data_IF_413567981976
#
_entry.id   IF_413567981976
#
_cell.length_a   1.000
_cell.length_b   1.000
_cell.length_c   1.000
_cell.angle_alpha   90.00
_cell.angle_beta   90.00
_cell.angle_gamma   90.00
#
_symmetry.space_group_name_H-M   'P 1'
#
loop_
_entity.id
_entity.type
_entity.pdbx_description
1 polymer ?
#
# COMPACT_ATOMS: atom_id res chain seq x y z
N UNK A 1 -4.60 23.36 47.01
CA UNK A 1 -5.79 22.36 45.68
C UNK A 1 -4.72 22.07 44.92
N UNK A 2 -4.46 22.83 44.14
CA UNK A 2 -3.65 22.24 43.03
C UNK A 2 -2.46 21.05 43.31
N UNK A 3 -1.67 21.67 43.78
CA UNK A 3 -0.39 21.09 44.29
C UNK A 3 -1.29 19.58 44.69
N UNK A 4 -1.89 19.35 45.45
CA UNK A 4 -2.82 17.49 45.91
C UNK A 4 -2.69 16.86 44.79
N UNK A 5 -3.64 17.59 44.15
CA UNK A 5 -3.68 17.11 42.58
C UNK A 5 -3.15 16.71 41.49
N UNK A 6 -2.01 17.63 41.89
CA UNK A 6 -0.84 16.56 41.25
C UNK A 6 0.39 15.31 41.27
N UNK A 7 0.50 15.58 42.72
CA UNK A 7 0.59 14.68 43.39
C UNK A 7 -0.17 13.16 43.54
N UNK A 8 -1.26 13.52 43.65
CA UNK A 8 -2.68 12.48 43.84
C UNK A 8 -2.12 12.15 42.06
N UNK A 9 -1.94 12.21 40.91
CA UNK A 9 -2.04 12.12 39.89
C UNK A 9 -0.68 10.75 39.08
N UNK A 10 0.35 11.65 39.76
CA UNK A 10 1.68 11.27 39.34
C UNK A 10 1.92 9.70 40.37
N UNK A 11 1.37 10.18 41.69
CA UNK A 11 1.61 8.70 42.46
C UNK A 11 0.04 7.13 41.96
N UNK A 12 -1.03 7.80 41.43
CA UNK A 12 -1.46 7.02 40.62
C UNK A 12 -0.72 5.93 39.32
N UNK A 13 -0.49 7.15 39.06
CA UNK A 13 0.66 6.56 37.31
C UNK A 13 1.44 6.31 37.58
N UNK A 14 2.36 6.08 38.82
CA UNK A 14 3.54 5.33 39.32
C UNK A 14 2.86 3.74 40.06
N UNK A 15 1.92 3.87 40.28
CA UNK A 15 1.40 2.45 41.01
C UNK A 15 0.57 1.62 39.50
N UNK A 16 0.27 2.37 38.68
CA UNK A 16 -0.37 1.88 37.65
C UNK A 16 0.68 1.19 36.74
N UNK A 17 1.91 1.62 36.58
CA UNK A 17 3.10 1.12 35.81
C UNK A 17 3.78 -0.17 36.32
N UNK A 18 3.58 0.07 37.49
CA UNK A 18 4.14 -0.89 38.63
C UNK A 18 3.17 -1.88 38.76
N UNK A 19 1.97 -2.04 38.65
CA UNK A 19 1.30 -2.93 38.91
C UNK A 19 1.16 -4.03 37.01
N UNK A 20 1.49 -3.13 36.26
CA UNK A 20 1.68 -3.54 34.76
C UNK A 20 3.19 -4.34 34.98
N UNK A 21 4.33 -3.56 35.02
CA UNK A 21 5.57 -4.31 35.60
C UNK A 21 5.03 -5.47 36.58
N UNK A 22 4.52 -5.94 37.22
CA UNK A 22 4.54 -6.94 38.11
C UNK A 22 3.63 -8.17 37.47
N UNK A 23 2.39 -7.77 36.71
CA UNK A 23 1.23 -8.59 36.42
C UNK A 23 2.23 -9.19 34.90
N UNK A 24 3.41 -8.12 34.41
CA UNK A 24 4.04 -8.85 33.08
C UNK A 24 5.11 -9.92 33.82
N UNK A 25 5.85 -9.72 34.82
CA UNK A 25 6.96 -10.51 35.08
C UNK A 25 6.00 -12.14 35.86
N UNK A 26 4.79 -11.86 36.59
CA UNK A 26 4.37 -12.92 36.93
C UNK A 26 3.70 -13.84 35.51
N UNK A 27 3.40 -13.08 34.59
CA UNK A 27 3.03 -13.98 33.39
C UNK A 27 4.20 -14.78 32.44
N UNK A 28 5.30 -14.27 32.77
CA UNK A 28 5.98 -14.61 32.39
C UNK A 28 7.20 -15.59 32.99
N UNK A 29 7.02 -15.85 33.98
CA UNK A 29 7.56 -16.97 34.98
C UNK A 29 6.60 -18.24 34.86
N UNK A 30 4.86 -17.65 34.57
CA UNK A 30 4.01 -18.79 34.17
C UNK A 30 4.24 -19.37 33.20
N UNK A 31 4.18 -18.79 31.94
CA UNK A 31 4.68 -19.03 31.20
C UNK A 31 6.33 -19.95 30.35
N UNK A 32 6.91 -19.59 31.04
CA UNK A 32 8.18 -20.48 31.38
C UNK A 32 8.27 -21.32 31.62
N UNK A 33 7.47 -21.78 33.21
CA UNK A 33 7.42 -22.93 33.56
C UNK A 33 6.80 -24.02 32.54
N UNK A 34 5.62 -23.62 31.62
CA UNK A 34 5.10 -24.62 30.92
C UNK A 34 5.92 -24.25 29.79
N UNK A 35 6.60 -23.21 28.91
CA UNK A 35 7.44 -23.87 28.15
C UNK A 35 8.43 -25.20 28.44
N UNK A 36 9.25 -24.67 29.45
CA UNK A 36 10.25 -25.86 30.40
C UNK A 36 9.34 -27.31 30.01
N UNK A 37 8.58 -27.50 30.24
CA UNK A 37 7.77 -28.61 30.48
C UNK A 37 7.39 -28.93 29.03
N UNK A 38 8.05 -28.42 28.39
CA UNK A 38 7.77 -28.55 26.74
C UNK A 38 5.88 -28.50 25.95
N UNK A 39 5.32 -27.59 26.68
CA UNK A 39 3.97 -27.44 25.80
C UNK A 39 4.39 -26.30 24.87
N UNK A 40 4.29 -26.72 23.41
CA UNK A 40 4.49 -25.95 22.61
C UNK A 40 4.03 -24.35 21.92
N UNK A 41 2.24 -24.28 22.62
CA UNK A 41 1.80 -23.20 22.78
C UNK A 41 2.65 -22.01 23.45
N UNK A 42 2.74 -22.77 25.25
CA UNK A 42 3.94 -21.96 25.91
C UNK A 42 4.95 -21.48 25.47
N UNK A 43 5.87 -22.87 24.53
CA UNK A 43 6.93 -22.17 23.79
C UNK A 43 6.73 -21.12 22.86
N UNK A 44 6.20 -21.40 22.08
CA UNK A 44 5.49 -20.29 21.16
C UNK A 44 5.07 -18.56 21.93
N UNK A 45 4.44 -18.66 22.98
CA UNK A 45 4.08 -17.74 23.51
C UNK A 45 5.26 -17.19 24.19
N UNK A 46 6.37 -17.86 24.96
CA UNK A 46 7.20 -17.67 25.57
C UNK A 46 8.59 -16.97 24.77
N UNK A 47 8.43 -17.16 23.35
CA UNK A 47 9.53 -16.84 22.16
C UNK A 47 9.39 -15.25 22.38
N UNK A 48 7.58 -15.05 22.12
CA UNK A 48 6.80 -14.09 21.50
C UNK A 48 7.25 -13.15 22.80
N UNK A 49 7.24 -13.49 23.91
CA UNK A 49 7.51 -12.60 25.34
C UNK A 49 9.33 -12.17 25.13
N UNK A 50 10.15 -13.27 24.77
CA UNK A 50 11.47 -12.45 24.27
C UNK A 50 11.71 -11.47 23.22
N UNK A 51 10.88 -11.47 22.29
CA UNK A 51 10.85 -11.06 20.91
C UNK A 51 10.20 -9.53 21.07
N UNK A 52 9.51 -9.21 21.90
CA UNK A 52 8.58 -7.95 22.49
C UNK A 52 9.16 -7.75 23.79
N UNK A 53 9.98 -8.13 24.35
CA UNK A 53 10.67 -7.62 25.43
C UNK A 53 9.21 -7.70 26.75
N UNK A 54 8.33 -8.34 26.64
CA UNK A 54 7.10 -8.88 27.66
C UNK A 54 7.61 -9.60 29.20
N UNK A 55 8.29 -9.18 30.07
CA UNK A 55 8.42 -9.89 31.19
C UNK A 55 9.97 -9.55 31.18
N UNK A 56 10.57 -9.43 30.39
CA UNK A 56 12.36 -10.05 29.82
C UNK A 56 12.38 -8.61 29.06
N UNK A 57 13.85 -8.48 29.16
CA UNK A 57 14.33 -8.10 28.09
C UNK A 57 13.81 -8.17 26.80
N UNK A 58 13.92 -7.70 25.51
CA UNK A 58 14.13 -8.21 23.95
C UNK A 58 14.98 -8.65 24.08
N UNK A 59 15.33 -10.25 23.38
CA UNK A 59 15.91 -10.95 23.37
C UNK A 59 15.59 -11.89 21.68
N UNK A 60 16.20 -11.57 20.44
CA UNK A 60 15.52 -12.28 18.96
C UNK A 60 16.37 -13.67 19.21
N UNK A 61 17.70 -14.14 19.51
CA UNK A 61 18.41 -15.08 19.84
C UNK A 61 17.36 -16.16 20.58
N UNK A 62 16.87 -15.48 21.81
CA UNK A 62 16.11 -16.53 22.63
C UNK A 62 14.49 -16.87 22.02
N UNK A 63 14.08 -15.44 21.27
CA UNK A 63 13.09 -15.60 20.65
C UNK A 63 12.51 -16.92 19.67
N UNK A 64 13.65 -17.34 18.50
CA UNK A 64 14.13 -17.83 18.03
C UNK A 64 13.76 -19.41 18.21
N UNK A 65 14.74 -19.42 19.39
CA UNK A 65 15.36 -20.96 20.17
C UNK A 65 13.77 -21.48 20.34
N UNK A 66 13.13 -20.82 21.25
CA UNK A 66 11.84 -20.87 21.74
C UNK A 66 10.75 -21.30 20.62
N UNK A 67 11.21 -20.43 19.57
CA UNK A 67 10.08 -20.52 18.62
C UNK A 67 10.44 -21.88 17.21
N UNK A 68 11.42 -22.39 17.82
CA UNK A 68 12.03 -23.83 17.00
C UNK A 68 11.78 -24.92 17.65
N UNK A 69 11.90 -24.91 19.07
CA UNK A 69 10.95 -26.04 19.68
C UNK A 69 9.60 -26.08 19.60
N UNK A 70 8.67 -25.27 19.91
CA UNK A 70 7.46 -24.93 19.41
C UNK A 70 7.19 -25.28 17.68
N UNK A 71 8.06 -25.11 16.88
CA UNK A 71 7.55 -25.37 15.68
C UNK A 71 8.06 -26.78 15.28
N UNK A 72 8.79 -27.40 15.77
CA UNK A 72 9.42 -28.59 16.03
C UNK A 72 8.51 -29.69 16.35
N UNK A 73 7.72 -29.46 17.28
CA UNK A 73 6.66 -29.75 17.61
C UNK A 73 5.15 -29.96 17.18
N UNK A 74 5.79 -29.14 15.98
CA UNK A 74 4.18 -28.97 14.97
C UNK A 74 3.23 -27.20 14.68
N UNK A 75 3.75 -26.87 15.71
CA UNK A 75 2.96 -25.39 16.12
C UNK A 75 3.08 -24.63 15.03
N UNK A 76 1.78 -24.49 14.55
CA UNK A 76 1.66 -23.75 13.02
C UNK A 76 1.99 -22.16 13.25
N UNK A 77 2.04 -21.78 14.35
CA UNK A 77 2.02 -20.14 14.64
C UNK A 77 3.73 -19.66 14.23
N UNK A 78 4.40 -21.27 15.08
CA UNK A 78 5.58 -20.89 15.77
C UNK A 78 6.40 -21.74 13.87
N UNK A 79 5.78 -22.47 13.41
CA UNK A 79 5.80 -22.64 11.72
C UNK A 79 6.36 -21.64 10.94
N UNK A 80 5.23 -21.12 10.98
CA UNK A 80 5.07 -19.45 10.51
C UNK A 80 5.88 -18.19 10.33
N UNK A 81 6.15 -18.37 11.75
CA UNK A 81 7.43 -17.21 12.75
C UNK A 81 8.53 -17.33 12.02
N UNK A 82 8.83 -18.40 12.20
CA UNK A 82 10.08 -19.14 11.58
C UNK A 82 10.45 -18.91 9.93
N UNK A 83 9.30 -19.17 9.30
CA UNK A 83 9.28 -18.84 7.67
C UNK A 83 9.42 -17.43 7.62
N UNK A 84 9.35 -16.36 8.34
CA UNK A 84 9.18 -15.09 8.99
C UNK A 84 10.78 -14.89 8.76
N UNK A 85 10.87 -15.45 10.15
CA UNK A 85 12.63 -15.21 10.82
C UNK A 85 13.55 -15.53 9.52
N UNK A 86 13.38 -16.79 8.78
CA UNK A 86 14.92 -16.60 7.95
C UNK A 86 14.27 -16.03 6.52
N UNK A 87 12.76 -15.78 6.38
CA UNK A 87 12.58 -15.09 4.88
C UNK A 87 14.02 -13.54 5.40
N UNK A 88 13.64 -12.91 6.62
CA UNK A 88 13.62 -11.18 6.46
C UNK A 88 15.52 -11.48 6.84
N UNK A 89 15.88 -12.88 7.75
CA UNK A 89 17.41 -12.52 7.75
C UNK A 89 17.65 -11.94 9.45
N UNK A 90 16.36 -11.86 10.04
CA UNK A 90 16.50 -10.85 11.41
C UNK A 90 16.89 -11.93 12.49
N UNK A 91 17.92 -12.15 13.27
CA UNK A 91 19.07 -12.44 14.19
C UNK A 91 19.39 -13.68 13.89
N UNK A 92 18.99 -14.52 12.12
CA UNK A 92 19.95 -15.42 11.65
C UNK A 92 20.43 -15.09 10.28
N UNK A 93 21.21 -15.93 9.47
CA UNK A 93 21.22 -15.64 7.88
C UNK A 93 20.28 -15.96 7.19
N UNK A 94 19.89 -14.84 6.45
CA UNK A 94 18.69 -14.76 6.04
C UNK A 94 18.99 -16.39 4.47
N UNK A 95 17.54 -16.84 4.78
CA UNK A 95 17.94 -18.59 3.96
C UNK A 95 15.77 -18.89 2.86
N UNK A 96 15.84 -18.13 2.10
CA UNK A 96 14.76 -18.37 1.99
C UNK A 96 14.24 -19.65 1.23
N UNK A 97 15.12 -20.81 1.23
CA UNK A 97 14.95 -22.16 0.98
C UNK A 97 14.45 -23.02 2.16
N UNK A 98 15.11 -22.50 3.51
CA UNK A 98 14.49 -23.07 5.30
C UNK A 98 13.15 -22.13 5.18
N UNK A 99 13.08 -20.90 5.13
CA UNK A 99 11.82 -20.01 5.16
C UNK A 99 10.45 -21.03 4.25
N UNK A 100 10.48 -20.96 3.07
CA UNK A 100 9.89 -22.13 2.44
C UNK A 100 9.44 -23.22 3.12
N UNK A 101 10.49 -24.11 3.48
CA UNK A 101 10.21 -25.11 4.28
C UNK A 101 9.28 -24.87 5.57
N UNK A 102 9.49 -23.71 6.22
CA UNK A 102 8.97 -24.09 7.53
C UNK A 102 7.05 -22.94 6.97
N UNK A 103 6.98 -22.26 5.60
CA UNK A 103 5.72 -21.82 5.24
C UNK A 103 4.76 -23.03 4.72
N UNK A 104 5.70 -24.38 4.59
CA UNK A 104 5.28 -25.20 3.69
C UNK A 104 4.47 -26.29 5.08
N UNK A 105 5.30 -25.95 5.93
CA UNK A 105 4.74 -27.07 7.17
C UNK A 105 3.74 -26.40 8.12
N UNK A 106 3.61 -24.76 8.07
CA UNK A 106 2.45 -24.45 8.61
C UNK A 106 1.19 -24.24 7.34
N UNK A 107 1.86 -24.23 6.09
CA UNK A 107 0.42 -24.14 5.28
C UNK A 107 -0.13 -25.20 4.84
N UNK A 108 0.69 -26.74 4.95
CA UNK A 108 0.08 -28.03 5.01
C UNK A 108 -1.04 -28.42 6.45
N UNK A 109 -1.02 -27.59 7.44
CA UNK A 109 -2.00 -27.50 8.53
C UNK A 109 -2.99 -26.81 8.37
N UNK A 110 -3.01 -26.04 7.92
CA UNK A 110 -4.37 -24.76 7.26
C UNK A 110 -4.15 -23.80 7.73
N UNK A 111 -2.72 -22.98 8.33
CA UNK A 111 -2.57 -21.54 8.75
C UNK A 111 -2.53 -20.78 6.86
N UNK A 112 -3.73 -20.10 7.14
CA UNK A 112 -4.22 -19.30 6.58
C UNK A 112 -2.51 -17.89 6.32
N UNK A 113 -2.12 -17.25 6.55
CA UNK A 113 -1.24 -16.70 6.80
C UNK A 113 0.00 -16.86 5.70
N UNK A 114 0.29 -18.14 6.46
CA UNK A 114 1.28 -19.19 5.19
C UNK A 114 0.99 -19.53 4.19
N UNK A 115 -0.34 -19.45 3.82
CA UNK A 115 -0.65 -20.44 2.77
C UNK A 115 -0.80 -18.98 1.51
N UNK A 116 -1.20 -17.90 2.19
CA UNK A 116 -0.88 -16.78 1.57
C UNK A 116 0.47 -16.34 1.31
N UNK A 117 1.48 -16.05 1.99
CA UNK A 117 3.06 -16.25 1.98
C UNK A 117 3.36 -17.13 0.75
N UNK A 118 2.89 -18.37 0.63
CA UNK A 118 3.66 -19.75 -0.42
C UNK A 118 2.83 -19.09 -1.42
N UNK A 119 1.82 -18.52 -1.19
CA UNK A 119 0.91 -17.99 -2.68
C UNK A 119 1.82 -16.85 -3.21
N UNK A 120 2.51 -16.08 -2.59
CA UNK A 120 3.18 -14.69 -2.70
C UNK A 120 4.51 -15.30 -3.19
N UNK A 121 5.29 -15.95 -3.02
CA UNK A 121 6.65 -16.43 -3.12
C UNK A 121 6.50 -17.25 -4.24
N UNK A 122 5.64 -17.90 -4.43
CA UNK A 122 5.20 -18.68 -6.12
C UNK A 122 4.83 -17.38 -7.04
N UNK A 123 4.03 -16.53 -6.69
CA UNK A 123 3.94 -15.46 -7.51
C UNK A 123 4.50 -14.40 -8.14
N UNK A 124 5.64 -14.11 -6.77
CA UNK A 124 6.55 -13.30 -7.32
C UNK A 124 8.00 -13.83 -7.64
N UNK A 125 8.15 -15.04 -7.67
CA UNK A 125 9.32 -16.30 -7.68
C UNK A 125 10.34 -15.63 -6.69
N UNK A 126 10.09 -15.21 -5.64
CA UNK A 126 11.24 -15.02 -4.15
C UNK A 126 11.89 -16.07 -3.57
N UNK A 127 12.94 -16.32 -4.09
CA UNK A 127 13.40 -17.67 -3.57
C UNK A 127 13.17 -19.20 -4.16
N UNK A 128 12.08 -19.08 -5.29
CA UNK A 128 11.64 -19.93 -6.47
C UNK A 128 11.67 -19.58 -7.53
N UNK A 129 11.69 -20.41 -8.66
CA UNK A 129 11.12 -20.59 -9.83
C UNK A 129 9.70 -20.28 -9.57
N UNK A 130 9.83 -18.88 -10.11
CA UNK A 130 8.01 -18.08 -10.25
C UNK A 130 6.98 -19.35 -11.18
N UNK A 131 5.90 -19.28 -10.47
CA UNK A 131 4.63 -20.44 -10.61
C UNK A 131 3.46 -19.87 -10.33
N UNK A 132 2.74 -19.03 -11.08
CA UNK A 132 1.51 -19.20 -10.84
C UNK A 132 0.17 -20.00 -10.41
N UNK A 133 0.99 -21.01 -11.32
CA UNK A 133 -0.81 -22.09 -10.84
C UNK A 133 -0.35 -22.71 -9.46
N UNK A 134 1.37 -22.95 -9.15
CA UNK A 134 0.89 -22.63 -7.35
C UNK A 134 0.78 -21.50 -6.65
N UNK A 135 1.05 -20.77 -7.41
CA UNK A 135 0.28 -19.57 -6.38
C UNK A 135 -0.64 -19.23 -6.07
N UNK A 136 -1.94 -19.66 -6.92
CA UNK A 136 -3.17 -19.75 -6.98
C UNK A 136 -3.92 -20.56 -6.35
N UNK A 137 -2.99 -22.39 -6.29
CA UNK A 137 -3.59 -23.12 -5.49
C UNK A 137 -3.46 -22.64 -3.80
N UNK A 138 -2.14 -21.91 -3.67
CA UNK A 138 -1.86 -21.57 -2.29
C UNK A 138 -2.85 -20.42 -1.90
N UNK A 139 -2.99 -19.41 -2.52
CA UNK A 139 -4.42 -18.24 -2.77
C UNK A 139 -5.72 -18.70 -2.53
N UNK A 140 -5.55 -19.59 -3.13
CA UNK A 140 -7.09 -20.49 -3.31
C UNK A 140 -7.52 -20.71 -1.83
N UNK A 141 -6.65 -21.57 -1.19
CA UNK A 141 -6.49 -22.53 0.38
C UNK A 141 -6.39 -21.25 1.71
N UNK A 142 -6.22 -19.88 1.61
CA UNK A 142 -5.98 -19.02 2.05
C UNK A 142 -7.21 -17.96 2.40
N UNK A 143 -7.96 -17.65 0.98
CA UNK A 143 -9.10 -16.73 0.28
C UNK A 143 -10.31 -17.75 0.97
N UNK A 144 -10.03 -19.01 0.52
CA UNK A 144 -11.32 -19.96 1.31
C UNK A 144 -11.55 -20.02 2.80
N UNK A 145 -9.90 -19.61 3.48
CA UNK A 145 -10.55 -19.30 4.95
C UNK A 145 -11.16 -17.96 5.20
N UNK A 146 -11.15 -16.81 3.97
CA UNK A 146 -11.37 -15.48 4.76
C UNK A 146 -10.49 -14.46 4.58
N UNK A 147 -8.95 -15.09 4.23
CA UNK A 147 -8.10 -13.94 4.40
C UNK A 147 -7.98 -13.10 3.30
N UNK A 148 -7.99 -12.05 3.71
CA UNK A 148 -8.47 -10.84 2.68
C UNK A 148 -6.98 -10.39 1.64
N UNK A 149 -6.18 -10.65 1.66
CA UNK A 149 -5.24 -10.52 0.57
C UNK A 149 -4.86 -11.33 -0.23
N UNK A 150 -5.09 -12.78 0.25
CA UNK A 150 -5.05 -13.90 -0.77
C UNK A 150 -6.67 -13.83 -1.61
N UNK A 151 -7.70 -13.07 -0.88
CA UNK A 151 -8.56 -13.42 -1.88
C UNK A 151 -8.57 -11.97 -2.69
N UNK A 152 -7.44 -10.77 -2.36
CA UNK A 152 -7.32 -9.76 -3.75
C UNK A 152 -5.99 -10.70 -4.10
N UNK A 153 -5.29 -11.17 -4.16
CA UNK A 153 -4.07 -11.99 -4.44
C UNK A 153 -5.18 -13.00 -5.78
N UNK A 154 -5.94 -13.83 -5.28
CA UNK A 154 -6.41 -14.80 -6.31
C UNK A 154 -7.14 -13.88 -7.41
N UNK A 155 -8.23 -12.63 -7.35
CA UNK A 155 -8.66 -12.13 -8.17
C UNK A 155 -8.13 -11.10 -8.69
N UNK A 156 -6.46 -10.92 -8.36
CA UNK A 156 -5.31 -9.97 -9.54
C UNK A 156 -5.40 -11.45 -10.16
N UNK A 157 -5.20 -12.59 -10.35
CA UNK A 157 -4.50 -13.76 -10.83
C UNK A 157 -5.34 -13.68 -12.41
N UNK A 158 -6.64 -14.00 -11.96
CA UNK A 158 -8.17 -13.93 -12.81
C UNK A 158 -8.17 -12.34 -13.57
N UNK A 159 -7.91 -11.37 -13.08
CA UNK A 159 -7.95 -9.90 -14.00
C UNK A 159 -6.78 -10.03 -14.61
N UNK A 160 -5.40 -10.28 -14.66
CA UNK A 160 -4.41 -10.36 -15.48
C UNK A 160 -4.22 -11.59 -16.38
N UNK A 161 -4.80 -12.93 -15.56
CA UNK A 161 -4.96 -13.94 -16.70
C UNK A 161 -3.85 -14.78 -16.27
N UNK A 162 -3.19 -14.68 -15.26
CA UNK A 162 -1.56 -15.55 -15.24
C UNK A 162 -2.12 -16.65 -14.27
N UNK A 163 -1.67 -18.03 -15.14
CA UNK A 163 -2.00 -18.94 -14.09
C UNK A 163 -3.33 -19.56 -14.44
N UNK A 164 -3.99 -18.72 -14.78
CA UNK A 164 -5.31 -18.43 -15.35
C UNK A 164 -6.13 -18.28 -16.13
N UNK A 165 -7.60 -18.78 -17.13
CA UNK A 165 -7.88 -17.95 -17.66
C UNK A 165 -8.29 -16.66 -17.00
N UNK A 166 -8.36 -15.61 -18.07
CA UNK A 166 -8.49 -14.50 -16.92
C UNK A 166 -10.10 -13.83 -17.25
N UNK A 167 -10.95 -13.64 -16.11
CA UNK A 167 -12.46 -13.82 -15.58
C UNK A 167 -12.30 -12.84 -14.83
N UNK A 168 -13.08 -11.68 -15.58
CA UNK A 168 -13.13 -10.42 -14.94
C UNK A 168 -14.77 -10.64 -13.80
N UNK A 169 -15.58 -11.76 -13.78
CA UNK A 169 -16.49 -12.06 -13.02
C UNK A 169 -15.95 -12.87 -11.94
N UNK A 170 -14.84 -13.78 -11.96
CA UNK A 170 -14.11 -14.23 -10.87
C UNK A 170 -13.14 -13.22 -9.82
N UNK A 171 -12.83 -12.08 -10.75
CA UNK A 171 -12.00 -11.58 -10.60
C UNK A 171 -12.91 -10.08 -9.40
N UNK A 172 -14.07 -9.69 -9.69
CA UNK A 172 -14.82 -8.96 -9.05
C UNK A 172 -15.29 -9.78 -8.07
N UNK A 173 -15.83 -10.96 -7.95
CA UNK A 173 -16.34 -12.07 -6.75
C UNK A 173 -15.38 -11.74 -5.83
N UNK A 174 -13.91 -12.19 -5.74
CA UNK A 174 -12.73 -11.81 -4.71
C UNK A 174 -12.76 -10.77 -4.38
N UNK A 175 -12.06 -9.66 -5.82
CA UNK A 175 -11.95 -8.42 -5.10
C UNK A 175 -13.24 -7.62 -4.05
N UNK A 176 -14.61 -8.13 -4.50
CA UNK A 176 -15.28 -8.06 -3.65
C UNK A 176 -15.41 -8.43 -1.74
N UNK A 177 -15.22 -9.48 -2.04
CA UNK A 177 -15.00 -10.71 -0.74
C UNK A 177 -13.97 -9.75 -0.06
N UNK A 178 -12.77 -9.57 -0.88
CA UNK A 178 -11.27 -8.65 0.07
C UNK A 178 -11.83 -7.28 0.61
N UNK A 179 -12.37 -6.31 -0.44
CA UNK A 179 -13.15 -5.01 -0.29
C UNK A 179 -14.43 -5.05 1.15
N UNK A 180 -15.40 -5.78 1.15
CA UNK A 180 -15.98 -6.47 1.83
C UNK A 180 -15.47 -6.44 3.54
N UNK A 181 -14.13 -6.45 3.45
CA UNK A 181 -13.48 -7.07 4.69
C UNK A 181 -12.37 -5.69 4.78
N UNK A 182 -12.86 -4.60 4.55
CA UNK A 182 -12.02 -3.13 4.21
C UNK A 182 -10.74 -3.03 3.25
N UNK A 183 -10.55 -4.20 2.80
CA UNK A 183 -9.09 -4.44 1.81
C UNK A 183 -8.91 -3.33 1.08
N UNK A 184 -8.15 -2.45 1.22
CA UNK A 184 -8.13 -1.02 0.42
C UNK A 184 -8.05 -1.05 -0.94
N UNK A 185 -7.05 -1.91 -1.51
CA UNK A 185 -6.44 -2.27 -3.02
C UNK A 185 -7.93 -3.02 -3.76
N UNK A 186 -8.60 -3.87 -3.25
CA UNK A 186 -9.47 -4.54 -3.93
C UNK A 186 -10.29 -3.39 -3.71
N UNK A 187 -10.60 -2.50 -2.42
CA UNK A 187 -11.48 -1.26 -2.91
C UNK A 187 -11.81 -0.49 -3.91
N UNK A 188 -10.00 0.04 -3.91
CA UNK A 188 -9.82 0.86 -5.16
C UNK A 188 -9.95 0.12 -6.55
N UNK A 189 -9.75 -0.89 -6.87
CA UNK A 189 -9.61 -1.86 -8.00
C UNK A 189 -11.04 -2.13 -8.54
N UNK A 190 -11.86 -2.48 -7.42
CA UNK A 190 -13.30 -2.48 -7.52
C UNK A 190 -14.21 -1.04 -8.33
N UNK A 191 -13.27 -0.28 -7.39
CA UNK A 191 -13.84 1.33 -8.56
C UNK A 191 -13.19 1.10 -9.74
N UNK A 192 -12.20 0.56 -10.39
CA UNK A 192 -11.57 1.22 -11.51
C UNK A 192 -12.27 -0.20 -12.70
N UNK A 193 -12.94 -1.48 -11.91
CA UNK A 193 -13.63 -1.99 -12.65
C UNK A 193 -15.03 -1.24 -12.99
N UNK A 194 -15.50 -0.72 -11.85
CA UNK A 194 -16.92 0.12 -12.55
C UNK A 194 -16.57 1.19 -13.40
N UNK A 195 -15.14 1.92 -13.30
CA UNK A 195 -15.44 2.92 -14.02
C UNK A 195 -14.75 2.67 -15.17
N UNK A 196 -14.56 1.76 -15.56
CA UNK A 196 -13.94 0.73 -16.90
C UNK A 196 -15.01 0.08 -17.73
N UNK A 197 -15.86 -0.55 -16.65
CA UNK A 197 -16.69 -1.62 -17.17
C UNK A 197 -16.18 -2.72 -17.29
N UNK A 198 -15.12 -3.33 -16.34
CA UNK A 198 -14.48 -4.79 -16.38
C UNK A 198 -14.97 -5.85 -15.83
N UNK A 199 -15.71 -6.52 -16.94
CA UNK A 199 -16.68 -7.63 -16.36
C UNK A 199 -17.96 -6.53 -15.53
N UNK A 200 -18.39 -5.71 -15.63
CA UNK A 200 -19.25 -5.23 -14.85
C UNK A 200 -19.98 -4.03 -16.34
N UNK A 201 -20.93 -3.71 -15.69
CA UNK A 201 -21.49 -2.78 -16.39
C UNK A 201 -21.14 -1.38 -16.11
N UNK A 202 -20.40 -0.71 -16.92
CA UNK A 202 -19.69 0.60 -16.79
C UNK A 202 -20.39 1.16 -15.97
N UNK A 203 -20.29 1.94 -14.51
CA UNK A 203 -20.61 2.46 -13.34
C UNK A 203 -20.54 3.70 -12.70
N UNK A 204 -20.33 4.82 -12.68
CA UNK A 204 -19.52 5.91 -12.41
C UNK A 204 -19.35 5.58 -10.78
N UNK A 205 -21.30 6.28 -10.19
CA UNK A 205 -21.64 6.03 -9.08
C UNK A 205 -21.24 5.25 -8.27
N UNK A 206 -21.56 3.49 -8.92
CA UNK A 206 -20.48 2.71 -7.94
C UNK A 206 -19.11 2.69 -7.98
N UNK A 207 -18.20 3.13 -9.28
CA UNK A 207 -16.98 3.54 -9.17
C UNK A 207 -17.11 4.49 -7.74
N UNK A 208 -17.45 5.62 -7.59
CA UNK A 208 -17.66 6.34 -6.74
C UNK A 208 -17.06 5.56 -5.30
N UNK A 209 -18.03 5.06 -4.86
CA UNK A 209 -18.76 4.72 -4.02
C UNK A 209 -17.54 3.80 -3.07
N UNK A 210 -16.81 2.67 -4.11
CA UNK A 210 -15.88 1.87 -3.98
C UNK A 210 -14.58 2.80 -4.03
N UNK A 211 -14.55 4.08 -4.52
CA UNK A 211 -13.50 4.82 -4.58
C UNK A 211 -13.33 5.38 -2.98
N UNK A 212 -14.62 6.18 -3.01
CA UNK A 212 -14.80 6.82 -0.72
C UNK A 212 -14.23 5.85 -0.11
N UNK A 213 -14.45 4.27 -0.02
CA UNK A 213 -14.11 4.00 0.93
C UNK A 213 -12.80 3.20 0.71
N UNK A 214 -11.63 3.71 -0.12
CA UNK A 214 -10.13 3.27 -0.42
C UNK A 214 -9.83 4.63 0.01
N UNK A 215 -10.41 6.05 -0.49
CA UNK A 215 -9.59 7.58 -0.18
C UNK A 215 -9.74 7.32 0.90
N UNK A 216 -11.07 7.15 1.97
CA UNK A 216 -11.51 7.34 3.29
C UNK A 216 -9.99 6.52 4.09
N UNK A 217 -9.33 5.27 3.51
CA UNK A 217 -8.21 4.78 4.22
C UNK A 217 -6.74 5.54 4.12
N UNK A 218 -7.37 6.37 3.07
CA UNK A 218 -5.47 7.59 2.23
C UNK A 218 -5.54 6.60 1.42
N UNK A 219 -6.09 5.95 0.15
CA UNK A 219 -5.43 5.62 -0.45
C UNK A 219 -5.25 6.72 -2.16
N UNK A 220 -3.95 6.48 -2.26
CA UNK A 220 -3.88 8.47 -3.21
C UNK A 220 -4.68 8.18 -4.47
N UNK A 221 -4.65 6.74 -4.92
CA UNK A 221 -4.70 6.52 -6.12
C UNK A 221 -6.71 6.54 -6.27
N UNK A 222 -7.36 6.29 -5.49
CA UNK A 222 -9.08 6.31 -4.93
C UNK A 222 -9.41 7.57 -4.94
N UNK A 223 -8.30 8.56 -3.89
CA UNK A 223 -8.46 10.13 -4.00
C UNK A 223 -8.56 10.64 -5.00
N UNK A 224 -6.91 10.45 -6.07
CA UNK A 224 -6.86 11.10 -7.51
C UNK A 224 -8.45 10.09 -8.50
N UNK A 225 -8.35 9.58 -8.49
CA UNK A 225 -10.28 8.95 -9.15
C UNK A 225 -11.49 9.76 -8.55
N UNK A 226 -11.90 9.69 -6.99
CA UNK A 226 -12.68 10.63 -6.62
C UNK A 226 -12.49 12.29 -7.60
N UNK A 227 -11.46 12.86 -7.28
CA UNK A 227 -11.11 13.97 -8.04
C UNK A 227 -11.19 14.14 -9.59
N UNK A 228 -11.10 12.88 -10.27
CA UNK A 228 -11.40 13.01 -11.51
C UNK A 228 -13.00 12.50 -12.02
N UNK A 229 -13.43 12.29 -11.24
CA UNK A 229 -15.24 12.25 -10.85
C UNK A 229 -16.01 13.28 -10.87
N UNK A 230 -15.76 14.14 -9.63
CA UNK A 230 -16.05 15.33 -9.77
C UNK A 230 -15.52 16.44 -10.76
N UNK A 231 -14.36 16.52 -10.94
CA UNK A 231 -13.61 17.24 -12.23
C UNK A 231 -14.77 16.86 -13.67
N UNK A 232 -14.97 15.75 -13.95
CA UNK A 232 -15.59 15.72 -15.18
C UNK A 232 -17.39 15.71 -14.89
N UNK A 233 -17.58 15.37 -13.50
CA UNK A 233 -19.06 15.13 -13.42
C UNK A 233 -19.69 13.31 -13.78
N UNK A 234 -18.79 12.63 -14.00
CA UNK A 234 -19.32 11.47 -14.13
C UNK A 234 -19.67 10.40 -12.88
N UNK A 235 -20.61 10.21 -13.00
CA UNK A 235 -21.29 9.53 -11.61
C UNK A 235 -21.72 10.72 -10.71
N UNK A 236 -21.83 11.52 -10.47
CA UNK A 236 -21.78 13.16 -9.70
C UNK A 236 -21.77 14.15 -10.74
N UNK A 237 -22.79 15.13 -9.78
CA UNK A 237 -22.77 16.31 -9.90
C UNK A 237 -21.26 17.11 -10.02
N UNK A 238 -21.34 17.53 -11.24
CA UNK A 238 -19.66 18.40 -11.13
C UNK A 238 -19.64 19.45 -10.25
N UNK A 239 -18.16 19.32 -9.70
CA UNK A 239 -17.78 20.46 -8.71
C UNK A 239 -16.34 19.97 -8.45
N UNK A 240 -15.57 21.11 -9.33
CA UNK A 240 -14.19 21.72 -9.04
C UNK A 240 -13.78 22.08 -7.91
N UNK A 241 -14.46 21.94 -6.79
CA UNK A 241 -14.31 22.55 -4.91
C UNK A 241 -14.36 21.36 -4.80
N UNK A 242 -15.02 20.17 -5.08
CA UNK A 242 -14.76 18.60 -4.34
C UNK A 242 -13.44 17.89 -5.33
N UNK A 243 -13.59 18.22 -6.42
CA UNK A 243 -12.29 17.69 -7.01
C UNK A 243 -10.89 18.20 -6.55
N UNK A 244 -10.82 19.72 -6.61
CA UNK A 244 -9.72 20.14 -6.06
C UNK A 244 -9.56 19.65 -4.50
N UNK A 245 -10.22 19.58 -3.60
CA UNK A 245 -10.07 18.61 -2.29
C UNK A 245 -9.47 17.44 -2.01
N UNK A 246 -9.76 16.75 -3.51
CA UNK A 246 -9.74 15.19 -3.28
C UNK A 246 -8.12 15.30 -4.58
N UNK A 247 -7.86 16.02 -5.06
CA UNK A 247 -6.79 16.07 -5.81
C UNK A 247 -5.58 16.66 -5.16
N UNK A 248 -5.87 17.45 -4.14
CA UNK A 248 -5.09 18.07 -3.11
C UNK A 248 -4.69 17.26 -2.54
N UNK A 249 -5.38 16.31 -1.85
CA UNK A 249 -5.22 15.06 -0.73
C UNK A 249 -4.46 13.80 -1.70
N UNK A 250 -4.39 13.64 -3.08
CA UNK A 250 -3.77 12.20 -3.69
C UNK A 250 -2.13 13.34 -4.15
N UNK A 251 -1.93 14.46 -4.26
CA UNK A 251 -1.16 15.31 -4.30
C UNK A 251 0.03 15.40 -3.44
N UNK A 252 -0.41 15.62 -1.77
CA UNK A 252 0.45 15.57 -0.77
C UNK A 252 0.78 14.34 -0.42
N UNK A 253 0.40 13.17 -1.50
CA UNK A 253 0.99 12.11 -0.97
C UNK A 253 2.38 11.08 -2.17
N UNK A 254 2.51 12.48 -2.88
CA UNK A 254 3.27 12.39 -4.35
C UNK A 254 2.62 12.25 -5.42
N UNK A 255 1.25 12.02 -5.36
CA UNK A 255 0.87 11.59 -7.04
C UNK A 255 0.89 12.39 -7.86
N UNK A 256 1.68 12.26 -9.07
CA UNK A 256 1.78 13.13 -10.37
C UNK A 256 0.65 13.71 -11.10
N UNK A 257 -0.04 12.84 -11.19
CA UNK A 257 -1.20 13.06 -12.11
C UNK A 257 -2.11 13.64 -11.25
N UNK A 258 -1.83 14.16 -10.04
CA UNK A 258 -3.12 14.63 -9.30
C UNK A 258 -2.41 16.01 -8.95
N UNK A 259 -0.59 16.08 -8.83
CA UNK A 259 -0.09 17.36 -9.14
C UNK A 259 -0.54 18.17 -10.07
N UNK A 260 -0.14 17.35 -11.24
CA UNK A 260 -0.47 17.80 -12.08
C UNK A 260 -2.15 18.49 -12.91
N UNK A 261 -3.17 18.10 -12.14
CA UNK A 261 -4.68 18.23 -12.51
C UNK A 261 -4.92 19.43 -11.71
N UNK A 262 -3.64 19.81 -10.42
CA UNK A 262 -3.93 20.86 -9.54
C UNK A 262 -3.44 21.91 -10.34
N UNK A 263 -2.22 21.49 -11.17
CA UNK A 263 -1.47 22.75 -11.55
C UNK A 263 -2.61 23.29 -12.82
N UNK A 264 -2.97 22.61 -13.60
CA UNK A 264 -4.02 22.95 -14.76
C UNK A 264 -5.49 23.42 -13.49
N UNK A 265 -6.41 23.27 -12.12
CA UNK A 265 -6.88 24.12 -12.05
C UNK A 265 -6.12 25.64 -11.29
N UNK A 266 -5.29 25.73 -10.86
CA UNK A 266 -4.66 27.12 -10.85
C UNK A 266 -4.33 27.70 -12.03
N UNK A 267 -3.98 26.79 -13.27
CA UNK A 267 -3.81 27.71 -14.87
C UNK A 267 -5.47 28.15 -15.44
N UNK A 268 -6.37 27.43 -14.97
CA UNK A 268 -7.81 28.10 -15.90
C UNK A 268 -8.52 28.65 -14.82
N UNK A 269 -8.19 28.48 -13.25
CA UNK A 269 -9.03 28.98 -12.52
C UNK A 269 -10.49 28.40 -12.35
N UNK A 270 -10.40 27.02 -12.36
CA UNK A 270 -11.76 26.04 -11.91
C UNK A 270 -11.31 25.45 -10.55
N UNK A 271 -12.96 25.95 -10.44
CA UNK A 271 -12.43 25.71 -8.50
C UNK A 271 -11.31 26.11 -7.29
N UNK A 272 -10.44 27.71 -7.89
CA UNK A 272 -10.04 27.95 -7.53
C UNK A 272 -9.41 29.48 -8.25
N UNK A 273 -9.01 30.49 -7.25
CA UNK A 273 -8.45 31.67 -7.85
C UNK A 273 -7.32 31.16 -8.98
N UNK A 274 -7.25 32.07 -9.99
CA UNK A 274 -6.38 31.50 -11.25
C UNK A 274 -4.89 32.01 -10.55
N UNK A 275 -3.82 31.42 -10.27
CA UNK A 275 -2.61 31.53 -9.63
C UNK A 275 -1.27 30.70 -10.83
N UNK A 276 -0.74 31.69 -11.64
CA UNK A 276 0.67 30.64 -12.32
C UNK A 276 1.55 30.52 -11.30
N UNK A 277 1.84 31.47 -10.22
CA UNK A 277 2.65 30.77 -9.39
C UNK A 277 2.19 29.55 -8.55
N UNK A 278 1.36 29.43 -8.22
CA UNK A 278 1.01 27.33 -7.75
C UNK A 278 0.65 27.05 -9.06
N UNK A 279 0.53 27.51 -10.35
CA UNK A 279 0.40 26.29 -11.35
C UNK A 279 1.90 26.18 -11.61
N UNK A 280 2.95 26.82 -11.45
CA UNK A 280 4.43 26.42 -11.29
C UNK A 280 4.49 25.69 -10.66
N UNK A 281 4.33 25.74 -9.20
CA UNK A 281 4.75 24.91 -8.32
C UNK A 281 4.12 23.55 -8.40
N UNK A 282 3.38 23.85 -8.35
CA UNK A 282 2.39 21.94 -8.81
C UNK A 282 3.30 21.16 -10.20
N UNK A 283 3.09 21.91 -11.24
CA UNK A 283 3.58 21.35 -12.86
C UNK A 283 5.00 21.17 -12.01
N UNK A 284 5.85 22.18 -11.64
CA UNK A 284 7.39 21.11 -11.48
C UNK A 284 7.34 20.07 -10.39
N UNK A 285 6.76 20.15 -9.41
CA UNK A 285 6.51 18.72 -8.98
C UNK A 285 6.10 17.54 -9.35
N UNK A 286 4.78 17.49 -10.50
CA UNK A 286 4.95 16.40 -11.30
C UNK A 286 5.82 16.34 -12.04
N UNK A 287 6.50 17.10 -12.88
CA UNK A 287 7.29 17.03 -13.95
C UNK A 287 8.99 16.64 -13.12
N UNK A 288 9.20 16.65 -12.15
CA UNK A 288 10.52 16.45 -11.38
C UNK A 288 10.41 14.69 -11.36
N UNK A 289 8.84 14.11 -11.21
CA UNK A 289 8.56 12.79 -10.88
C UNK A 289 9.02 12.00 -12.72
N UNK A 290 8.55 12.73 -13.90
CA UNK A 290 8.49 12.46 -15.05
C UNK A 290 7.30 12.23 -15.75
N UNK A 291 6.12 13.33 -15.42
CA UNK A 291 5.13 13.27 -15.80
C UNK A 291 5.13 14.25 -17.14
N UNK A 292 5.05 13.79 -17.88
CA UNK A 292 5.11 14.44 -19.38
C UNK A 292 4.21 15.39 -19.64
N UNK A 293 3.08 15.59 -19.42
CA UNK A 293 1.69 16.79 -19.83
C UNK A 293 2.44 17.63 -18.69
N UNK A 294 3.22 17.70 -17.26
CA UNK A 294 3.28 18.69 -16.49
C UNK A 294 4.53 19.06 -17.05
N UNK A 295 5.71 18.51 -17.64
CA UNK A 295 6.78 18.55 -18.42
C UNK A 295 6.81 19.82 -19.44
N UNK A 296 5.67 19.58 -20.32
CA UNK A 296 4.93 20.30 -21.61
C UNK A 296 4.21 21.61 -20.83
N UNK A 297 3.80 21.53 -20.40
CA UNK A 297 2.89 22.79 -19.67
C UNK A 297 3.96 23.43 -18.84
N UNK A 298 4.48 22.92 -18.21
CA UNK A 298 5.97 24.01 -17.44
C UNK A 298 6.68 24.66 -18.56
N UNK A 299 7.00 23.78 -19.38
CA UNK A 299 7.97 24.30 -20.66
C UNK A 299 6.91 25.30 -21.45
N UNK A 300 5.69 25.40 -22.00
CA UNK A 300 4.54 25.92 -21.99
C UNK A 300 4.70 27.57 -21.53
N UNK A 301 4.59 27.51 -20.16
CA UNK A 301 4.62 28.48 -19.18
C UNK A 301 5.85 29.61 -18.98
N UNK A 302 7.14 28.96 -19.66
CA UNK A 302 8.19 29.60 -19.91
C UNK A 302 8.44 30.07 -21.16
N UNK A 303 7.77 29.69 -21.99
CA UNK A 303 7.40 29.68 -23.52
C UNK A 303 6.91 30.91 -23.11
N UNK A 304 6.30 31.36 -22.74
CA UNK A 304 4.53 32.31 -22.54
C UNK A 304 5.44 33.49 -21.88
N UNK A 305 5.95 33.22 -20.80
CA UNK A 305 6.06 34.26 -20.22
C UNK A 305 4.67 34.31 -18.67
N UNK A 306 3.98 33.21 -18.54
CA UNK A 306 2.90 32.69 -17.99
C UNK A 306 3.27 33.25 -16.46
N UNK A 307 2.94 34.33 -15.81
CA UNK A 307 3.42 34.27 -14.40
C UNK A 307 5.03 33.62 -14.24
N UNK A 308 5.82 33.54 -14.83
CA UNK A 308 7.22 33.53 -14.94
C UNK A 308 7.86 33.97 -16.18
N UNK A 309 9.26 35.13 -15.44
CA UNK A 309 10.03 35.48 -16.88
C UNK A 309 10.07 34.49 -17.47
N UNK A 310 9.70 35.14 -19.29
CA UNK A 310 10.00 34.32 -20.28
C UNK A 310 10.79 33.94 -20.57
N UNK A 311 11.28 32.22 -20.95
CA UNK A 311 12.95 31.95 -20.99
C UNK A 311 12.82 30.56 -21.96
N UNK A 312 13.05 30.74 -23.06
CA UNK A 312 13.05 30.03 -24.52
C UNK A 312 14.00 28.58 -23.97
N UNK A 313 15.18 29.09 -23.24
CA UNK A 313 15.98 28.15 -22.95
C UNK A 313 15.55 26.89 -21.43
N UNK A 314 15.06 27.56 -21.21
CA UNK A 314 14.58 26.80 -19.79
C UNK A 314 12.86 26.11 -20.55
N UNK A 315 12.35 26.53 -21.06
CA UNK A 315 10.94 26.38 -21.90
C UNK A 315 12.16 25.01 -23.03
N UNK A 316 12.63 25.16 -23.65
CA UNK A 316 13.39 23.75 -24.74
C UNK A 316 13.67 22.63 -23.56
N UNK A 317 14.59 23.36 -22.62
CA UNK A 317 14.69 21.77 -21.71
C UNK A 317 13.73 20.81 -21.23
N UNK A 318 12.41 21.78 -20.89
CA UNK A 318 10.91 20.96 -20.32
C UNK A 318 10.37 20.38 -21.43
N UNK A 319 10.64 20.94 -22.58
CA UNK A 319 10.04 20.62 -23.50
C UNK A 319 10.73 19.30 -24.48
N UNK A 320 12.44 19.33 -23.96
CA UNK A 320 13.37 17.91 -24.48
C UNK A 320 12.53 16.92 -23.33
N UNK A 321 12.64 17.17 -21.82
CA UNK A 321 12.26 15.75 -21.13
C UNK A 321 10.99 15.86 -21.04
N UNK A 322 9.54 16.39 -21.96
CA UNK A 322 8.55 15.86 -22.22
C UNK A 322 8.58 14.76 -23.01
N UNK A 323 9.45 15.18 -24.26
CA UNK A 323 9.83 13.90 -25.29
C UNK A 323 10.10 13.26 -25.24
N UNK A 324 11.09 12.88 -24.36
CA UNK A 324 12.06 12.04 -24.10
C UNK A 324 10.74 11.04 -23.20
N UNK A 325 10.02 11.50 -22.43
CA UNK A 325 9.00 10.59 -21.89
C UNK A 325 7.70 10.51 -22.32
N UNK A 326 7.88 10.35 -23.94
CA UNK A 326 7.14 10.19 -24.98
C UNK A 326 5.71 11.11 -25.13
N UNK A 327 6.10 12.37 -25.04
CA UNK A 327 5.13 13.10 -25.07
C UNK A 327 5.83 14.05 -26.41
N UNK A 328 4.37 13.83 -26.89
CA UNK A 328 4.56 14.40 -28.75
C UNK A 328 4.62 15.80 -28.86
N UNK A 329 3.59 16.66 -27.84
CA UNK A 329 3.68 17.94 -28.31
C UNK A 329 4.56 18.22 -27.72
N UNK A 330 5.58 17.73 -26.58
CA UNK A 330 6.65 18.31 -26.11
C UNK A 330 7.97 17.93 -27.34
N UNK A 331 7.78 16.86 -28.26
CA UNK A 331 8.81 16.76 -29.18
C UNK A 331 8.70 17.84 -30.21
N UNK A 332 7.39 18.44 -30.90
CA UNK A 332 7.62 19.58 -31.84
C UNK A 332 7.47 21.04 -31.08
N UNK A 333 7.14 21.03 -30.13
CA UNK A 333 7.67 22.38 -29.23
C UNK A 333 8.84 22.53 -29.13
N UNK A 334 9.83 21.21 -29.08
CA UNK A 334 11.00 21.24 -28.74
C UNK A 334 11.79 21.43 -30.01
N UNK A 335 11.19 21.15 -30.78
CA UNK A 335 12.18 21.08 -32.67
C UNK A 335 11.86 22.50 -33.29
N UNK A 336 10.39 23.09 -32.98
CA UNK A 336 9.98 24.68 -33.39
C UNK A 336 11.04 25.13 -32.48
N UNK A 337 11.10 25.50 -31.20
CA UNK A 337 12.50 26.38 -30.39
C UNK A 337 13.58 25.83 -31.12
N UNK A 338 14.25 24.50 -31.20
CA UNK A 338 15.57 24.36 -31.95
C UNK A 338 15.37 24.42 -33.46
N UNK A 339 14.77 25.38 -33.78
CA UNK A 339 15.26 25.26 -35.23
C UNK A 339 14.73 26.83 -35.64
N UNK A 340 14.34 27.33 -34.55
CA UNK A 340 14.39 29.27 -34.57
C UNK A 340 13.17 29.55 -35.48
N UNK A 341 11.98 29.18 -35.70
CA UNK A 341 10.64 29.36 -36.07
C UNK A 341 10.01 29.86 -34.82
N UNK A 342 9.84 31.11 -34.91
CA UNK A 342 9.25 32.12 -33.78
C UNK A 342 7.84 32.61 -34.53
#
# INVERSE_FOLDING_TARGET
MKYLITVIFTVALLLSNAAIATQSIEEFNVTKNYAEQGNATAQYNFGRMYFSGNGVKRDDNQARLWFEKAADQGHADAQHTLGLIYNVGEGVRQDYDKARLWYEKAANQGHADAQYTLGLIYNVGEGVRQDYDKARLWYEKAANQGHADAQYGLGALYFSGNGVKQDYSQTRLWYEKAADQGHTDAQYDLGVMYYNGYGVKQDYSQARLWFEKAADQGHADAQYGLGVLYDSGEGVRQDYGQARLWYEKAATQGHADAQHNIGLMYSSGEGVKQDYGQTRLWYEKAAAQGHSRAQYNLGTLYFNGSGVRQNNNIAKEWFGKACDNGNQNGCDAYKKIHLGHY
#
